data_IF_064259304084
#
_entry.id   IF_064259304084
#
_cell.length_a   1.000
_cell.length_b   1.000
_cell.length_c   1.000
_cell.angle_alpha   90.00
_cell.angle_beta   90.00
_cell.angle_gamma   90.00
#
_symmetry.space_group_name_H-M   'P 1'
#
loop_
_entity.id
_entity.type
_entity.pdbx_description
1 polymer ?
#
# COMPACT_ATOMS: atom_id res chain seq x y z
N UNK A 1 -8.84 -1.30 -2.69
CA UNK A 1 -10.06 -2.26 -3.06
C UNK A 1 -9.06 -3.25 -3.52
N UNK A 2 -9.57 -5.00 -3.11
CA UNK A 2 -8.55 -6.29 -3.38
C UNK A 2 -8.72 -6.18 -5.03
N UNK A 3 -7.48 -6.52 -5.94
CA UNK A 3 -7.35 -6.91 -6.71
C UNK A 3 -7.02 -8.39 -7.36
N UNK A 4 -7.51 -8.79 -8.66
CA UNK A 4 -6.91 -10.58 -8.55
C UNK A 4 -5.49 -10.61 -8.51
N UNK A 5 -4.52 -10.93 -7.85
CA UNK A 5 -3.28 -11.67 -7.47
C UNK A 5 -2.79 -12.43 -8.89
N UNK A 6 -2.80 -11.69 -10.22
CA UNK A 6 -2.51 -12.64 -11.43
C UNK A 6 -0.57 -12.94 -11.03
N UNK A 7 0.17 -12.28 -10.42
CA UNK A 7 1.56 -12.90 -10.11
C UNK A 7 1.73 -13.71 -9.65
N UNK A 8 1.19 -14.42 -8.36
CA UNK A 8 1.26 -15.37 -7.80
C UNK A 8 1.35 -16.39 -8.46
N UNK A 9 -0.08 -16.54 -9.23
CA UNK A 9 -0.84 -18.00 -10.73
C UNK A 9 0.43 -17.60 -11.22
N UNK A 10 1.05 -16.66 -11.76
CA UNK A 10 2.01 -16.84 -13.16
C UNK A 10 3.33 -16.97 -12.80
N UNK A 11 3.78 -16.97 -10.89
CA UNK A 11 5.76 -16.49 -11.12
C UNK A 11 5.78 -17.48 -10.11
N UNK A 12 4.76 -17.88 -9.47
CA UNK A 12 4.97 -19.06 -7.60
C UNK A 12 5.59 -17.74 -6.76
N UNK A 13 5.40 -16.05 -7.24
CA UNK A 13 5.39 -15.13 -6.09
C UNK A 13 5.13 -15.00 -5.17
N UNK A 14 4.84 -14.66 -3.75
CA UNK A 14 4.01 -14.18 -2.76
C UNK A 14 4.21 -12.92 -3.11
N UNK A 15 3.81 -12.11 -3.73
CA UNK A 15 2.97 -10.87 -3.69
C UNK A 15 2.27 -10.57 -3.38
N UNK A 16 1.72 -9.79 -2.07
CA UNK A 16 0.59 -9.18 -1.84
C UNK A 16 0.43 -7.86 -2.87
N UNK A 17 -0.68 -7.90 -3.56
CA UNK A 17 -0.97 -6.98 -4.15
C UNK A 17 -2.13 -5.85 -3.74
N UNK A 18 -2.29 -4.71 -3.98
CA UNK A 18 -2.81 -3.91 -3.12
C UNK A 18 -3.07 -2.46 -3.92
N UNK A 19 -4.39 -1.55 -4.31
CA UNK A 19 -4.37 -0.19 -5.40
C UNK A 19 -5.11 0.80 -4.05
N UNK A 20 -4.09 1.76 -4.50
CA UNK A 20 -4.63 2.80 -3.67
C UNK A 20 -4.92 3.84 -5.12
N UNK A 21 -5.94 4.50 -5.06
CA UNK A 21 -6.48 5.94 -5.78
C UNK A 21 -5.50 6.63 -5.34
N UNK A 22 -4.55 7.01 -6.67
CA UNK A 22 -3.80 8.14 -6.50
C UNK A 22 -4.05 9.25 -6.39
N UNK A 23 -3.99 10.14 -5.60
CA UNK A 23 -4.87 11.17 -5.61
C UNK A 23 -3.73 12.80 -5.75
N UNK A 24 -3.64 12.75 -7.26
CA UNK A 24 -2.18 13.86 -7.25
C UNK A 24 -3.86 15.65 -7.05
N UNK A 25 -2.89 16.49 -6.67
CA UNK A 25 -3.54 17.45 -6.93
C UNK A 25 -2.45 18.46 -7.35
N UNK A 26 -3.05 19.35 -8.11
CA UNK A 26 -1.96 20.32 -9.01
C UNK A 26 -1.75 21.94 -7.73
N UNK A 27 -1.88 21.53 -6.77
CA UNK A 27 -1.35 23.16 -6.07
C UNK A 27 -1.50 22.83 -4.63
N UNK A 28 -0.28 23.86 -4.48
CA UNK A 28 -0.04 23.99 -2.83
C UNK A 28 -0.69 24.05 -1.77
N UNK A 29 -1.93 24.59 -2.71
CA UNK A 29 -3.02 25.27 -1.84
C UNK A 29 -4.22 24.67 -0.87
N UNK A 30 -4.27 23.35 -1.29
CA UNK A 30 -5.14 22.66 -1.12
C UNK A 30 -4.54 21.70 0.07
N UNK A 31 -3.21 21.64 0.64
CA UNK A 31 -3.18 20.80 1.63
C UNK A 31 -3.64 20.56 2.64
N UNK A 32 -4.40 21.92 3.39
CA UNK A 32 -5.56 21.82 4.22
C UNK A 32 -7.24 21.25 4.09
N UNK A 33 -7.07 20.50 2.76
CA UNK A 33 -8.68 20.48 2.35
C UNK A 33 -8.72 18.85 3.59
N UNK A 34 -9.32 18.85 3.75
CA UNK A 34 -9.96 17.14 4.70
C UNK A 34 -9.97 16.21 3.97
N UNK A 35 -10.16 16.37 2.65
CA UNK A 35 -9.46 14.89 1.31
C UNK A 35 -8.53 14.76 1.75
N UNK A 36 -7.41 15.94 1.07
CA UNK A 36 -6.10 15.98 1.13
C UNK A 36 -5.70 15.03 2.75
N UNK A 37 -6.00 15.70 4.03
CA UNK A 37 -5.53 15.09 5.29
C UNK A 37 -5.64 12.79 5.01
N UNK A 38 -7.41 12.97 4.72
CA UNK A 38 -7.36 11.86 4.43
C UNK A 38 -6.83 11.34 3.78
N UNK A 39 -6.37 11.30 2.33
CA UNK A 39 -5.57 10.68 1.34
C UNK A 39 -3.97 10.67 1.96
N UNK A 40 -3.45 11.24 2.64
CA UNK A 40 -2.16 11.14 3.24
C UNK A 40 -2.01 10.38 4.24
N UNK A 41 -3.11 10.38 5.16
CA UNK A 41 -2.99 9.81 6.39
C UNK A 41 -3.37 8.36 5.87
N UNK A 42 -4.38 8.23 5.00
CA UNK A 42 -4.30 6.60 4.53
C UNK A 42 -3.19 5.75 3.67
N UNK A 43 -2.58 7.28 2.88
CA UNK A 43 -0.97 6.59 1.89
C UNK A 43 0.45 5.83 3.08
N UNK A 44 -0.20 7.03 4.40
CA UNK A 44 1.01 6.60 5.28
C UNK A 44 0.80 5.52 6.07
N UNK A 45 -0.15 5.27 6.38
CA UNK A 45 -0.32 3.56 7.01
C UNK A 45 -0.60 2.81 5.82
N UNK A 46 -1.10 2.83 4.53
CA UNK A 46 -0.20 1.68 3.52
C UNK A 46 1.10 1.20 3.54
N UNK A 47 1.87 2.68 3.65
CA UNK A 47 3.31 2.89 3.43
C UNK A 47 3.94 1.84 4.57
N UNK A 48 3.22 2.13 5.98
CA UNK A 48 3.98 1.57 7.30
C UNK A 48 3.38 -0.09 6.98
N UNK A 49 2.33 -0.23 6.60
CA UNK A 49 1.77 -1.72 6.38
C UNK A 49 2.82 -2.62 5.69
N UNK A 50 3.07 -1.71 4.86
CA UNK A 50 3.73 -2.98 3.25
C UNK A 50 5.28 -2.84 3.89
N UNK A 51 6.03 -2.11 4.44
CA UNK A 51 6.94 -2.19 5.29
C UNK A 51 7.39 -3.42 6.06
N UNK A 52 6.19 -3.64 6.78
CA UNK A 52 6.24 -4.89 7.67
C UNK A 52 5.81 -5.98 7.51
N UNK A 53 7.01 -7.17 7.78
CA UNK A 53 6.83 -8.70 8.25
C UNK A 53 6.42 -9.02 9.28
N UNK A 54 5.53 -10.34 9.34
CA UNK A 54 5.35 -10.90 10.37
C UNK A 54 6.60 -11.90 10.49
N UNK A 55 7.42 -11.83 11.41
CA UNK A 55 8.41 -13.06 12.08
C UNK A 55 8.39 -14.18 12.14
N UNK A 56 6.53 -14.73 12.58
CA UNK A 56 6.38 -16.20 12.93
C UNK A 56 5.52 -16.66 12.09
N UNK A 57 4.96 -18.20 12.76
CA UNK A 57 3.80 -18.38 11.60
C UNK A 57 2.45 -17.56 11.57
N UNK A 58 1.50 -18.14 10.41
CA UNK A 58 0.20 -17.36 10.02
C UNK A 58 -0.43 -17.05 11.87
N UNK A 59 -0.82 -17.95 12.91
CA UNK A 59 -1.05 -18.04 13.50
C UNK A 59 -0.62 -17.26 14.95
N UNK A 60 0.82 -17.43 14.87
CA UNK A 60 1.53 -16.55 15.92
C UNK A 60 1.22 -15.27 16.79
N UNK A 61 1.34 -15.88 18.09
CA UNK A 61 1.30 -14.15 18.54
C UNK A 61 2.11 -12.69 17.79
N UNK A 62 1.29 -12.26 17.56
CA UNK A 62 2.25 -10.64 17.08
C UNK A 62 3.20 -10.39 18.09
N UNK A 63 4.48 -10.15 17.34
CA UNK A 63 5.70 -10.02 18.22
C UNK A 63 6.12 -8.24 17.83
N UNK A 64 7.14 -7.93 18.56
CA UNK A 64 7.16 -6.39 18.56
C UNK A 64 7.73 -6.16 16.98
N UNK A 65 8.58 -6.97 17.03
CA UNK A 65 9.74 -6.82 15.73
C UNK A 65 8.63 -7.10 14.45
N UNK A 66 7.69 -7.65 14.91
CA UNK A 66 6.46 -7.52 13.45
C UNK A 66 6.11 -5.90 13.05
N UNK A 67 5.86 -4.98 14.00
CA UNK A 67 5.69 -3.60 14.08
C UNK A 67 6.51 -2.57 13.11
N UNK A 68 8.27 -3.46 13.06
CA UNK A 68 8.88 -2.47 12.63
C UNK A 68 9.30 -2.89 11.49
N UNK A 69 9.62 -1.91 10.72
CA UNK A 69 9.74 -1.97 8.69
C UNK A 69 11.04 -3.01 8.41
N UNK A 70 10.65 -3.61 7.95
CA UNK A 70 11.58 -4.42 7.81
C UNK A 70 11.64 -4.94 6.01
N UNK A 71 10.91 -4.47 5.31
CA UNK A 71 10.64 -4.81 3.83
C UNK A 71 10.84 -3.18 3.05
N UNK A 72 11.67 -3.01 1.70
CA UNK A 72 11.31 -1.95 1.36
C UNK A 72 10.08 -2.53 0.28
N UNK A 73 9.86 -1.49 -0.89
CA UNK A 73 8.27 -1.71 -1.81
C UNK A 73 9.04 -1.22 -3.01
N UNK A 74 7.98 -1.25 -4.30
CA UNK A 74 8.45 -0.85 -5.31
C UNK A 74 7.07 -0.23 -6.25
N UNK A 75 7.07 1.19 -6.15
CA UNK A 75 5.58 1.44 -6.52
C UNK A 75 5.93 1.94 -7.98
N UNK A 76 4.42 1.73 -8.94
CA UNK A 76 4.18 1.68 -9.94
C UNK A 76 3.09 2.23 -10.15
N UNK A 77 3.27 3.54 -10.96
CA UNK A 77 2.16 4.34 -11.29
C UNK A 77 1.89 4.08 -12.50
N UNK A 78 0.56 3.81 -12.94
CA UNK A 78 -0.37 3.12 -14.11
C UNK A 78 -0.71 4.22 -14.23
N UNK A 79 -0.51 5.51 -15.16
CA UNK A 79 -1.33 6.36 -16.23
C UNK A 79 -2.34 5.66 -17.28
N UNK A 80 -3.13 6.47 -16.94
CA UNK A 80 -3.92 5.89 -18.51
C UNK A 80 -5.53 5.12 -17.78
N UNK A 81 -5.35 4.99 -16.33
CA UNK A 81 -6.83 4.48 -16.02
C UNK A 81 -8.06 5.17 -16.19
N UNK A 82 -8.62 5.18 -17.43
CA UNK A 82 -9.58 6.11 -17.87
C UNK A 82 -10.78 5.18 -17.64
N UNK A 83 -12.10 5.99 -16.86
CA UNK A 83 -12.92 5.57 -16.13
C UNK A 83 -13.66 4.23 -17.25
N UNK A 84 -13.75 3.19 -16.64
CA UNK A 84 -14.70 2.17 -17.04
C UNK A 84 -16.14 2.14 -15.98
#
# INVERSE_FOLDING_TARGET
MFGKNEVRFRTGLRGDTRYCQWHVFPEADRSNSAEHQSYVSMRGYWDDFWMRKRSGAKDALPQQTDAVSQRGYFEVTVDGFHDI
#
